data_IF_869676728556
#
_entry.id   IF_869676728556
#
_cell.length_a   1.000
_cell.length_b   1.000
_cell.length_c   1.000
_cell.angle_alpha   90.00
_cell.angle_beta   90.00
_cell.angle_gamma   90.00
#
_symmetry.space_group_name_H-M   'P 1'
#
loop_
_entity.id
_entity.type
_entity.pdbx_description
1 polymer ?
#
# COMPACT_ATOMS: atom_id res chain seq x y z
N UNK A 1 -4.38 88.32 -10.93
CA UNK A 1 -5.99 87.30 -11.57
C UNK A 1 -5.00 85.94 -11.33
N UNK A 2 -5.75 85.35 -10.60
CA UNK A 2 -5.16 83.92 -10.23
C UNK A 2 -4.08 83.26 -9.93
N UNK A 3 -3.56 83.16 -8.91
CA UNK A 3 -3.62 81.86 -8.03
C UNK A 3 -3.63 80.17 -8.66
N UNK A 4 -2.52 79.88 -8.44
CA UNK A 4 -2.64 78.26 -8.28
C UNK A 4 -2.25 77.91 -7.07
N UNK A 5 -2.93 77.18 -6.21
CA UNK A 5 -3.07 76.79 -4.98
C UNK A 5 -2.48 75.19 -5.03
N UNK A 6 -1.52 74.86 -3.59
CA UNK A 6 -1.37 73.34 -3.23
C UNK A 6 -2.58 72.52 -3.78
N UNK A 7 -2.25 71.53 -3.43
CA UNK A 7 -2.73 69.93 -3.09
C UNK A 7 -1.55 69.22 -2.97
N UNK A 8 -1.54 68.66 -1.82
CA UNK A 8 -0.81 67.54 -1.13
C UNK A 8 -1.43 66.20 -1.02
N UNK A 9 -0.92 64.94 -1.22
CA UNK A 9 -1.51 63.81 -0.65
C UNK A 9 -1.75 62.89 -1.75
N UNK A 10 -0.32 61.36 -1.72
CA UNK A 10 -0.99 59.99 -1.78
C UNK A 10 0.53 59.33 -2.12
N UNK A 11 1.28 59.65 -0.50
CA UNK A 11 1.10 57.79 -0.10
C UNK A 11 2.15 56.56 -1.35
N UNK A 12 3.56 56.67 -0.63
CA UNK A 12 3.68 55.53 -1.02
C UNK A 12 3.59 54.10 -0.92
N UNK A 13 3.17 53.70 -2.37
CA UNK A 13 2.67 52.32 -2.46
C UNK A 13 4.00 51.01 -2.28
N UNK A 14 3.93 50.58 -0.94
CA UNK A 14 4.83 49.54 -1.02
C UNK A 14 3.73 48.04 -1.36
N UNK A 15 4.93 47.19 -2.56
CA UNK A 15 4.16 46.46 -3.55
C UNK A 15 3.99 45.38 -1.76
N UNK A 16 2.36 45.15 -1.79
CA UNK A 16 1.70 44.08 -1.24
C UNK A 16 2.45 42.45 -1.21
N UNK A 17 3.56 42.24 -0.32
CA UNK A 17 3.60 40.91 -0.86
C UNK A 17 2.45 40.12 -0.89
N UNK A 18 2.14 39.51 -2.29
CA UNK A 18 1.30 38.04 -2.90
C UNK A 18 1.65 37.06 -1.81
N UNK A 19 0.82 36.91 -0.99
CA UNK A 19 0.83 35.70 -0.15
C UNK A 19 1.08 34.46 -1.42
N UNK A 20 1.38 33.87 -1.38
CA UNK A 20 1.85 32.94 -2.51
C UNK A 20 0.71 31.63 -2.03
N UNK A 21 -0.37 31.29 -3.01
CA UNK A 21 -0.84 30.09 -2.53
C UNK A 21 0.05 28.88 -2.12
N UNK A 22 -0.32 28.64 -1.07
CA UNK A 22 -0.22 26.61 -1.09
C UNK A 22 -0.98 25.93 -1.92
N UNK A 23 0.02 25.42 -2.75
CA UNK A 23 -0.73 25.22 -3.86
C UNK A 23 0.13 23.26 -2.62
N UNK A 24 -0.89 22.97 -1.99
CA UNK A 24 -0.50 21.78 -1.95
C UNK A 24 -0.88 20.52 -2.93
N UNK A 25 0.14 20.33 -3.55
CA UNK A 25 0.30 19.37 -4.84
C UNK A 25 -0.97 18.18 -3.89
N UNK A 26 -1.94 17.81 -4.44
CA UNK A 26 -2.68 16.47 -4.05
C UNK A 26 -1.55 15.55 -4.66
N UNK A 27 -0.98 14.79 -4.02
CA UNK A 27 -0.41 13.54 -4.91
C UNK A 27 -1.63 13.00 -5.35
N UNK A 28 -1.79 12.64 -6.66
CA UNK A 28 -2.39 11.90 -7.37
C UNK A 28 -2.87 10.34 -6.86
N UNK A 29 -3.89 10.19 -6.17
CA UNK A 29 -3.88 8.41 -5.44
C UNK A 29 -3.81 7.86 -6.40
N UNK A 30 -2.75 6.70 -6.51
CA UNK A 30 -2.11 6.02 -8.01
C UNK A 30 -2.44 4.57 -7.67
N UNK A 31 -3.92 4.12 -7.83
CA UNK A 31 -4.06 2.76 -7.87
C UNK A 31 -4.29 2.71 -9.23
N UNK A 32 -2.85 1.61 -9.34
CA UNK A 32 -2.24 1.10 -10.22
C UNK A 32 -3.38 -0.47 -11.02
N UNK A 33 -3.66 -0.79 -12.26
CA UNK A 33 -4.11 -1.78 -12.68
C UNK A 33 -4.08 -2.96 -12.41
N UNK A 34 -4.56 -4.13 -12.02
CA UNK A 34 -4.15 -5.51 -11.82
C UNK A 34 -3.70 -5.70 -13.06
N UNK A 35 -2.45 -6.86 -13.21
CA UNK A 35 -1.67 -7.18 -14.41
C UNK A 35 -3.37 -7.99 -15.27
N UNK A 36 -3.56 -8.66 -15.85
CA UNK A 36 -4.37 -9.27 -17.19
C UNK A 36 -4.29 -10.56 -16.45
N UNK A 37 -3.34 -11.64 -16.11
CA UNK A 37 -3.63 -12.65 -15.44
C UNK A 37 -4.40 -12.83 -14.51
N UNK A 38 -4.50 -11.39 -13.16
CA UNK A 38 -5.01 -11.26 -12.08
C UNK A 38 -6.54 -11.29 -12.55
N UNK A 39 -6.73 -10.37 -13.23
CA UNK A 39 -7.95 -9.97 -13.66
C UNK A 39 -8.85 -10.83 -14.35
N UNK A 40 -8.40 -11.76 -15.25
CA UNK A 40 -8.85 -12.92 -15.85
C UNK A 40 -9.07 -13.93 -14.62
N UNK A 41 -8.09 -14.14 -14.15
CA UNK A 41 -8.49 -15.25 -12.73
C UNK A 41 -9.77 -14.54 -11.79
N UNK A 42 -9.33 -13.41 -11.25
CA UNK A 42 -10.99 -12.65 -10.86
C UNK A 42 -12.50 -13.07 -11.60
N UNK A 43 -12.26 -12.60 -12.47
CA UNK A 43 -13.39 -12.81 -13.54
C UNK A 43 -13.87 -14.12 -13.81
N UNK A 44 -12.71 -15.20 -13.93
CA UNK A 44 -13.20 -16.59 -13.36
C UNK A 44 -13.67 -17.39 -13.07
N UNK A 45 -13.50 -16.94 -11.02
CA UNK A 45 -14.05 -17.06 -10.25
C UNK A 45 -15.21 -16.56 -9.84
N UNK A 46 -15.60 -15.36 -10.40
CA UNK A 46 -16.59 -15.02 -10.56
C UNK A 46 -16.46 -13.95 -8.68
N UNK A 47 -15.66 -12.89 -8.64
CA UNK A 47 -15.03 -12.12 -8.23
C UNK A 47 -16.13 -11.03 -7.59
N UNK A 48 -16.48 -10.43 -6.26
CA UNK A 48 -17.34 -9.67 -5.76
C UNK A 48 -16.53 -8.36 -6.79
N UNK A 49 -17.13 -7.25 -6.89
CA UNK A 49 -16.74 -6.03 -7.49
C UNK A 49 -15.47 -5.19 -6.01
N UNK A 50 -16.09 -5.63 -4.87
CA UNK A 50 -15.62 -4.94 -3.61
C UNK A 50 -14.06 -5.73 -3.48
N UNK A 51 -14.23 -7.01 -4.05
CA UNK A 51 -13.05 -7.60 -3.75
C UNK A 51 -11.90 -7.46 -4.63
N UNK A 52 -12.42 -7.35 -5.72
CA UNK A 52 -11.33 -6.64 -7.26
C UNK A 52 -10.54 -5.30 -6.58
N UNK A 53 -11.56 -4.65 -6.28
CA UNK A 53 -10.82 -3.28 -5.73
C UNK A 53 -10.33 -3.21 -4.57
N UNK A 54 -10.41 -4.17 -3.53
CA UNK A 54 -9.61 -4.34 -2.56
C UNK A 54 -8.30 -4.75 -2.35
N UNK A 55 -8.17 -6.30 -3.94
CA UNK A 55 -7.45 -6.43 -4.11
C UNK A 55 -6.20 -5.25 -5.31
N UNK A 56 -6.64 -4.68 -5.85
CA UNK A 56 -6.00 -3.56 -6.43
C UNK A 56 -5.37 -2.88 -5.50
N UNK A 57 -6.09 -1.95 -4.78
CA UNK A 57 -5.50 -1.11 -3.86
C UNK A 57 -4.15 -1.90 -2.47
N UNK A 58 -4.44 -3.28 -2.54
CA UNK A 58 -3.47 -3.86 -1.70
C UNK A 58 -2.41 -4.07 -2.69
N UNK A 59 -2.53 -4.42 -3.87
CA UNK A 59 -1.22 -4.63 -4.54
C UNK A 59 -0.70 -3.11 -5.02
N UNK A 60 -1.23 -2.11 -5.37
CA UNK A 60 -1.38 -0.53 -5.50
C UNK A 60 0.07 -0.34 -4.24
N UNK A 61 -0.71 -1.24 -2.79
CA UNK A 61 0.55 -0.49 -1.83
C UNK A 61 1.35 -1.10 -2.02
N UNK A 62 1.61 -2.21 -2.27
CA UNK A 62 2.78 -3.23 -2.19
C UNK A 62 3.60 -2.61 -3.11
N UNK A 63 3.28 -1.84 -4.84
CA UNK A 63 4.18 -2.27 -5.35
C UNK A 63 4.64 -0.82 -4.99
N UNK A 64 4.37 0.05 -4.12
CA UNK A 64 5.02 1.50 -3.57
C UNK A 64 5.64 0.95 -2.62
N UNK A 65 5.36 0.17 -1.66
CA UNK A 65 6.42 -0.33 -0.72
C UNK A 65 7.51 -0.56 -1.23
N UNK A 66 7.53 -1.92 -1.83
CA UNK A 66 8.75 -2.42 -2.71
C UNK A 66 9.37 -1.83 -3.30
N UNK A 67 9.17 -0.63 -4.12
CA UNK A 67 10.02 0.29 -4.73
C UNK A 67 10.44 1.15 -3.88
N UNK A 68 9.78 1.83 -2.59
CA UNK A 68 10.42 2.03 -2.00
C UNK A 68 11.21 1.63 -0.93
N UNK A 69 11.74 0.49 -0.41
CA UNK A 69 12.56 -0.60 0.27
C UNK A 69 13.94 -0.93 -0.62
N UNK A 70 13.58 -0.94 -2.08
CA UNK A 70 14.57 -0.92 -3.16
C UNK A 70 15.12 0.09 -3.43
N UNK A 71 14.34 1.54 -2.86
CA UNK A 71 15.10 3.05 -3.07
C UNK A 71 16.00 3.25 -1.86
N UNK A 72 15.48 2.77 -0.90
CA UNK A 72 16.38 2.91 0.33
C UNK A 72 17.58 1.62 0.64
N UNK A 73 17.32 0.67 0.61
CA UNK A 73 17.68 -0.56 0.69
C UNK A 73 18.55 -1.12 -0.43
N UNK A 74 19.32 -0.45 -2.03
CA UNK A 74 19.44 -1.25 -3.32
C UNK A 74 19.86 -2.67 -3.55
N UNK A 75 20.71 -2.86 -2.48
CA UNK A 75 20.76 -4.53 -2.69
C UNK A 75 20.32 -5.92 -1.73
N UNK A 76 18.87 -5.08 -1.04
CA UNK A 76 18.00 -6.26 -0.78
C UNK A 76 17.32 -7.06 -1.84
N UNK A 77 17.43 -7.87 -1.63
CA UNK A 77 17.36 -9.46 -2.53
C UNK A 77 15.64 -10.09 -2.00
N UNK A 78 14.72 -9.91 -2.45
CA UNK A 78 13.36 -9.93 -2.78
C UNK A 78 12.91 -10.60 -3.96
N UNK A 79 11.87 -11.65 -4.47
CA UNK A 79 11.12 -11.99 -5.58
C UNK A 79 9.61 -10.82 -5.48
N UNK A 80 9.98 -9.38 -6.52
CA UNK A 80 8.93 -8.40 -6.70
C UNK A 80 7.93 -9.29 -7.11
N UNK A 81 7.79 -9.42 -8.28
CA UNK A 81 6.55 -10.29 -8.74
C UNK A 81 5.81 -11.36 -7.85
N UNK A 82 6.21 -12.21 -6.99
CA UNK A 82 5.51 -13.05 -6.33
C UNK A 82 4.75 -12.27 -5.05
N UNK A 83 5.48 -11.11 -4.61
CA UNK A 83 4.99 -10.45 -3.70
C UNK A 83 3.94 -9.41 -4.71
N UNK A 84 3.80 -8.98 -5.40
CA UNK A 84 2.96 -8.11 -6.17
C UNK A 84 1.80 -9.07 -6.31
N UNK A 85 2.02 -10.76 -7.26
CA UNK A 85 0.73 -11.79 -6.75
C UNK A 85 0.00 -11.73 -5.43
N UNK A 86 0.97 -12.20 -5.00
CA UNK A 86 0.25 -12.43 -3.93
C UNK A 86 -0.81 -11.08 -3.08
N UNK A 87 0.04 -9.93 -3.00
CA UNK A 87 -0.80 -8.36 -2.96
C UNK A 87 -2.27 -9.11 -3.60
N UNK A 88 -2.01 -8.79 -4.88
CA UNK A 88 -3.36 -8.99 -5.92
C UNK A 88 -4.07 -10.03 -5.54
N UNK A 89 -3.67 -11.20 -4.84
CA UNK A 89 -4.71 -12.62 -4.69
C UNK A 89 -4.53 -12.80 -3.53
N UNK A 90 -4.38 -12.42 -2.01
CA UNK A 90 -4.36 -12.93 -0.98
C UNK A 90 -5.80 -13.00 -0.39
N UNK A 91 -6.83 -12.47 -0.89
CA UNK A 91 -7.95 -12.42 -0.51
C UNK A 91 -8.98 -13.29 -1.71
N UNK A 92 -7.96 -13.73 -2.51
CA UNK A 92 -9.16 -14.13 -3.26
C UNK A 92 -10.39 -15.80 -2.83
N UNK A 93 -9.92 -16.43 -1.97
CA UNK A 93 -10.50 -16.97 -0.77
C UNK A 93 -12.26 -16.45 -0.49
N UNK A 94 -12.17 -15.25 -0.58
CA UNK A 94 -13.48 -14.66 -0.33
C UNK A 94 -14.24 -14.45 -1.97
N UNK A 95 -14.32 -15.07 -2.61
CA UNK A 95 -14.66 -15.34 -4.00
C UNK A 95 -15.75 -16.77 -3.68
N UNK A 96 -15.26 -17.34 -2.69
CA UNK A 96 -15.89 -18.55 -2.11
C UNK A 96 -16.44 -18.54 -1.24
N UNK A 97 -15.97 -17.68 -0.08
CA UNK A 97 -16.77 -17.64 1.46
C UNK A 97 -17.22 -16.03 1.37
N UNK A 98 -17.85 -15.34 0.54
CA UNK A 98 -18.34 -13.95 0.20
C UNK A 98 -19.01 -13.27 1.38
N UNK A 99 -19.45 -14.18 2.54
CA UNK A 99 -19.62 -13.49 4.00
C UNK A 99 -18.55 -12.75 4.75
N UNK A 100 -17.08 -13.24 4.21
CA UNK A 100 -15.87 -12.95 4.91
C UNK A 100 -15.75 -11.20 4.65
N UNK A 101 -16.27 -11.08 2.98
CA UNK A 101 -16.23 -9.86 2.97
C UNK A 101 -16.71 -8.48 3.30
N UNK A 102 -17.66 -9.28 4.83
CA UNK A 102 -18.49 -8.06 5.49
C UNK A 102 -18.21 -8.34 7.29
N UNK A 103 -17.77 -9.79 7.00
CA UNK A 103 -18.19 -10.72 8.45
C UNK A 103 -16.60 -10.92 8.83
N UNK A 104 -16.57 -11.14 10.16
CA UNK A 104 -15.23 -11.74 10.67
C UNK A 104 -14.79 -13.12 10.28
N UNK A 105 -13.71 -13.67 9.91
CA UNK A 105 -13.99 -15.03 9.36
C UNK A 105 -12.37 -15.17 9.55
N UNK A 106 -11.72 -16.71 8.81
CA UNK A 106 -10.69 -17.17 7.97
C UNK A 106 -10.39 -18.21 7.43
N UNK A 107 -11.74 -18.17 6.65
CA UNK A 107 -12.29 -19.11 5.82
C UNK A 107 -11.83 -19.39 4.51
N UNK A 108 -11.71 -18.39 4.44
CA UNK A 108 -11.22 -17.85 2.60
C UNK A 108 -9.14 -18.26 2.45
N UNK A 109 -8.80 -18.37 3.79
CA UNK A 109 -7.16 -18.19 3.86
C UNK A 109 -7.24 -19.08 3.09
N UNK A 110 -7.38 -20.65 3.58
CA UNK A 110 -7.23 -21.95 3.31
C UNK A 110 -8.26 -22.34 2.06
N UNK A 111 -9.14 -22.11 1.95
CA UNK A 111 -9.81 -21.64 0.46
C UNK A 111 -9.17 -21.26 -0.60
N UNK A 112 -8.91 -20.06 -0.60
CA UNK A 112 -8.06 -19.06 -1.35
C UNK A 112 -6.95 -20.22 -2.15
N UNK A 113 -5.81 -20.50 -0.76
CA UNK A 113 -5.13 -21.23 -1.42
C UNK A 113 -5.15 -22.57 -2.31
N UNK A 114 -5.94 -23.15 -1.97
CA UNK A 114 -6.51 -24.36 -2.28
C UNK A 114 -7.09 -23.81 -3.78
N UNK A 115 -7.73 -22.85 -3.92
CA UNK A 115 -8.36 -22.43 -5.24
C UNK A 115 -7.41 -21.55 -6.32
N UNK A 116 -6.50 -21.44 -5.40
CA UNK A 116 -5.41 -20.91 -6.57
C UNK A 116 -4.42 -22.00 -7.44
N UNK A 117 -4.38 -22.91 -6.38
CA UNK A 117 -3.80 -24.13 -6.64
C UNK A 117 -4.33 -25.17 -7.56
N UNK A 118 -5.92 -25.16 -7.68
CA UNK A 118 -6.50 -26.11 -8.62
C UNK A 118 -6.43 -25.22 -9.96
N UNK A 119 -6.10 -23.69 -9.88
CA UNK A 119 -6.43 -23.34 -11.38
C UNK A 119 -4.28 -22.99 -11.91
N UNK A 120 -3.83 -24.00 -10.96
CA UNK A 120 -2.77 -24.14 -11.51
C UNK A 120 -1.12 -23.50 -11.26
N UNK A 121 -1.54 -22.62 -10.29
CA UNK A 121 -0.90 -21.29 -10.19
C UNK A 121 0.72 -21.94 -8.93
N UNK A 122 1.38 -21.87 -8.71
CA UNK A 122 2.09 -22.60 -7.87
C UNK A 122 2.44 -22.71 -6.41
N UNK A 123 2.96 -23.60 -5.56
CA UNK A 123 2.45 -23.30 -4.23
C UNK A 123 3.21 -22.04 -3.63
N UNK A 124 4.08 -22.00 -4.09
CA UNK A 124 4.81 -20.67 -4.08
C UNK A 124 4.08 -19.38 -4.14
N UNK A 125 3.44 -19.34 -4.77
CA UNK A 125 2.72 -18.23 -5.40
C UNK A 125 1.17 -18.21 -4.59
N UNK A 126 0.70 -19.58 -4.21
CA UNK A 126 -0.76 -19.54 -3.45
C UNK A 126 -0.51 -19.47 -2.01
N UNK A 127 0.62 -19.34 -1.44
CA UNK A 127 0.87 -19.68 -0.07
C UNK A 127 0.18 -18.16 0.24
N UNK A 128 0.29 -16.95 -0.14
CA UNK A 128 0.29 -15.82 0.35
C UNK A 128 -1.77 -15.80 0.90
N UNK A 129 -2.57 -16.39 0.07
CA UNK A 129 -3.72 -16.91 0.60
C UNK A 129 -3.73 -17.07 1.74
N UNK A 130 -3.02 -17.90 2.34
CA UNK A 130 -3.03 -18.56 3.71
C UNK A 130 -1.77 -17.45 4.61
N UNK A 131 -1.11 -17.07 4.08
CA UNK A 131 0.41 -16.38 5.20
C UNK A 131 -0.30 -14.96 4.81
N UNK A 132 -0.89 -14.35 4.35
CA UNK A 132 -1.42 -12.90 4.93
C UNK A 132 -2.37 -12.58 6.28
N UNK A 133 -2.45 -13.44 6.53
CA UNK A 133 -3.87 -13.63 7.88
C UNK A 133 -2.83 -14.06 8.89
N UNK A 134 -1.68 -15.32 8.67
CA UNK A 134 -1.33 -16.30 9.80
C UNK A 134 0.41 -15.26 9.81
N UNK A 135 0.91 -13.91 10.03
CA UNK A 135 1.99 -14.06 9.63
C UNK A 135 2.73 -13.74 10.64
N UNK A 136 2.04 -14.14 11.68
CA UNK A 136 2.89 -14.55 13.12
C UNK A 136 3.59 -15.84 13.05
N UNK A 137 3.19 -17.21 11.88
CA UNK A 137 4.11 -18.02 11.81
C UNK A 137 5.28 -17.53 11.63
N UNK A 138 6.07 -18.70 12.01
CA UNK A 138 7.44 -19.50 11.98
C UNK A 138 7.67 -19.70 10.46
N UNK A 139 9.03 -19.45 10.32
CA UNK A 139 9.24 -19.35 9.01
C UNK A 139 9.16 -18.95 8.02
N UNK A 140 8.13 -17.92 7.95
CA UNK A 140 7.57 -16.69 7.07
C UNK A 140 8.79 -16.16 6.20
N UNK A 141 8.91 -15.96 4.70
CA UNK A 141 10.19 -15.15 3.75
C UNK A 141 9.31 -13.53 3.85
N UNK A 142 10.45 -12.62 3.99
CA UNK A 142 10.05 -11.32 3.66
C UNK A 142 9.04 -11.07 2.21
N UNK A 143 8.53 -11.79 1.43
CA UNK A 143 7.47 -11.83 0.63
C UNK A 143 6.40 -12.10 1.43
N UNK A 144 6.57 -12.51 2.54
CA UNK A 144 4.89 -13.18 3.03
C UNK A 144 4.60 -11.92 3.98
N UNK A 145 5.63 -11.23 4.25
CA UNK A 145 5.27 -10.24 5.45
C UNK A 145 5.17 -9.15 4.71
N UNK A 146 5.98 -9.14 3.35
CA UNK A 146 5.19 -7.38 2.80
C UNK A 146 3.96 -7.79 2.35
N UNK A 147 3.36 -8.83 2.15
CA UNK A 147 1.91 -8.86 1.40
C UNK A 147 1.10 -8.83 2.65
N UNK A 148 1.26 -9.58 4.00
CA UNK A 148 1.04 -8.93 4.89
C UNK A 148 0.44 -7.45 5.16
N UNK A 149 1.86 -6.55 5.18
CA UNK A 149 2.26 -5.21 5.88
C UNK A 149 1.18 -4.54 4.92
N UNK A 150 1.74 -4.99 3.28
CA UNK A 150 0.62 -3.57 2.46
C UNK A 150 -1.01 -4.02 2.50
N UNK A 151 -1.51 -5.63 2.85
CA UNK A 151 -2.72 -5.59 3.24
C UNK A 151 -3.37 -4.73 4.58
N UNK A 152 -2.24 -4.65 5.48
CA UNK A 152 -2.53 -3.67 6.94
C UNK A 152 -2.17 -2.26 6.76
N UNK A 153 -1.08 -1.78 5.82
CA UNK A 153 -1.14 -0.55 5.58
C UNK A 153 -2.00 0.55 4.41
N UNK A 154 -2.13 -0.31 3.80
CA UNK A 154 -3.26 0.55 2.97
C UNK A 154 -4.30 1.82 3.49
N UNK A 155 -4.88 1.18 4.69
CA UNK A 155 -5.93 1.43 5.43
C UNK A 155 -5.35 2.30 6.59
N UNK A 156 -4.11 2.51 6.65
CA UNK A 156 -3.10 3.31 7.76
C UNK A 156 -3.08 2.40 9.03
N UNK A 157 -3.62 1.05 9.32
CA UNK A 157 -3.25 0.02 10.46
C UNK A 157 -1.77 -0.83 10.35
N UNK A 158 -1.02 -0.01 11.48
CA UNK A 158 0.04 0.15 12.55
C UNK A 158 -0.11 -1.24 12.77
N UNK A 159 0.71 -1.71 12.82
CA UNK A 159 1.04 -3.42 13.79
C UNK A 159 3.01 -3.55 14.18
N UNK A 160 3.06 -3.40 14.71
CA UNK A 160 4.10 -2.76 15.24
C UNK A 160 5.40 -4.37 15.15
N UNK A 161 4.50 -5.12 15.50
CA UNK A 161 5.17 -7.01 16.02
C UNK A 161 5.41 -7.37 14.18
N UNK A 162 4.62 -6.82 13.45
CA UNK A 162 4.68 -7.40 11.87
C UNK A 162 5.82 -6.20 11.53
N UNK A 163 5.66 -5.00 11.68
CA UNK A 163 6.93 -3.96 11.36
C UNK A 163 8.33 -4.56 12.04
N UNK A 164 8.23 -4.93 13.27
CA UNK A 164 9.49 -5.61 14.01
C UNK A 164 9.92 -6.64 12.58
N UNK A 165 8.84 -7.46 12.73
CA UNK A 165 9.29 -8.90 11.79
C UNK A 165 10.04 -8.58 10.46
N UNK A 166 9.36 -7.41 9.95
CA UNK A 166 9.93 -6.61 8.50
C UNK A 166 11.53 -6.26 8.61
N UNK A 167 11.36 -5.64 9.56
CA UNK A 167 12.66 -4.72 10.23
C UNK A 167 13.43 -5.30 10.15
N UNK A 168 13.64 -6.68 11.15
CA UNK A 168 14.75 -7.76 11.36
C UNK A 168 15.08 -8.54 9.64
N UNK A 169 14.16 -8.87 9.11
CA UNK A 169 14.70 -9.77 7.81
C UNK A 169 15.46 -8.68 7.03
N UNK A 170 15.49 -7.51 7.04
CA UNK A 170 15.81 -6.48 6.27
C UNK A 170 17.30 -6.17 6.86
N UNK A 171 17.47 -6.15 8.38
CA UNK A 171 18.73 -5.97 9.03
C UNK A 171 19.43 -7.04 8.46
N UNK A 172 18.87 -8.71 8.55
CA UNK A 172 19.67 -9.65 9.09
C UNK A 172 20.06 -10.16 7.21
N UNK A 173 19.37 -9.79 6.47
CA UNK A 173 19.93 -9.91 5.27
C UNK A 173 20.95 -8.84 4.38
N UNK A 174 20.76 -7.95 4.71
CA UNK A 174 21.45 -6.93 4.81
C UNK A 174 23.01 -6.70 5.31
N UNK A 175 22.82 -7.22 6.64
CA UNK A 175 23.96 -6.79 7.86
C UNK A 175 24.17 -5.73 8.23
N UNK A 176 22.76 -5.44 8.64
CA UNK A 176 23.15 -3.71 9.11
C UNK A 176 22.26 -3.84 10.63
N UNK A 177 22.31 -2.31 11.41
CA UNK A 177 21.87 -2.06 12.75
C UNK A 177 20.30 -2.14 12.15
N UNK A 178 19.28 -2.76 13.38
CA UNK A 178 18.14 -2.87 13.15
C UNK A 178 17.60 -1.49 13.45
N UNK A 179 18.04 -0.61 14.43
CA UNK A 179 17.55 0.77 14.70
C UNK A 179 17.52 0.97 13.17
N UNK A 180 18.43 1.41 12.60
CA UNK A 180 18.62 1.88 11.08
C UNK A 180 17.63 2.05 10.42
N UNK A 181 17.50 0.41 10.38
CA UNK A 181 16.28 -0.53 9.21
C UNK A 181 14.78 0.14 10.04
N UNK A 182 14.48 0.28 11.16
CA UNK A 182 13.29 0.39 11.64
C UNK A 182 13.23 1.96 11.59
N UNK A 183 13.90 3.24 11.45
CA UNK A 183 13.78 4.18 11.37
C UNK A 183 13.75 4.32 10.37
N UNK A 184 14.08 4.04 9.19
CA UNK A 184 13.73 4.29 7.82
C UNK A 184 12.31 3.22 7.49
N UNK A 185 12.71 2.07 7.42
CA UNK A 185 10.49 1.45 7.33
C UNK A 185 10.04 2.71 7.80
N UNK A 186 9.63 3.01 9.38
CA UNK A 186 9.01 3.67 9.87
C UNK A 186 8.40 4.79 8.78
N UNK A 187 9.46 6.17 8.52
CA UNK A 187 9.27 6.91 7.43
C UNK A 187 9.11 6.29 6.52
N UNK A 188 8.48 5.47 5.79
CA UNK A 188 8.31 4.53 4.65
C UNK A 188 6.86 3.81 4.67
N UNK A 189 6.45 3.57 5.81
CA UNK A 189 5.15 3.03 6.25
C UNK A 189 3.91 4.60 7.09
N UNK A 190 4.45 5.81 7.39
CA UNK A 190 4.19 7.21 7.49
C UNK A 190 3.91 7.47 6.29
N UNK A 191 4.30 7.47 5.06
CA UNK A 191 4.21 7.96 3.81
C UNK A 191 3.16 7.42 3.28
N UNK A 192 3.32 5.89 3.61
CA UNK A 192 1.97 5.10 2.81
C UNK A 192 1.15 5.18 3.62
N UNK A 193 0.91 5.55 4.89
CA UNK A 193 -0.55 5.59 5.98
C UNK A 193 -0.75 6.89 5.31
N UNK A 194 -0.58 8.04 4.90
CA UNK A 194 -0.99 9.29 4.85
C UNK A 194 -2.23 9.30 3.48
N UNK A 195 -1.90 8.29 3.10
CA UNK A 195 -3.08 7.94 1.72
C UNK A 195 -4.03 7.35 2.34
N UNK A 196 -4.38 6.60 3.20
CA UNK A 196 -5.36 5.71 3.85
C UNK A 196 -6.87 6.21 3.55
N UNK A 197 -7.32 7.60 4.17
CA UNK A 197 -8.40 8.03 3.71
C UNK A 197 -9.14 8.41 2.64
N UNK A 198 -7.82 8.41 1.47
CA UNK A 198 -8.17 8.53 0.40
C UNK A 198 -8.37 7.19 -0.51
N UNK A 199 -8.25 5.92 -0.17
CA UNK A 199 -7.82 4.78 -0.56
C UNK A 199 -9.40 3.91 0.45
N UNK A 200 -9.78 4.38 1.34
CA UNK A 200 -10.71 4.05 1.72
C UNK A 200 -12.09 4.30 1.08
N UNK A 201 -11.96 5.44 0.76
CA UNK A 201 -13.09 6.23 0.08
C UNK A 201 -13.28 5.90 -1.36
N UNK A 202 -11.61 5.49 -1.97
CA UNK A 202 -11.48 5.00 -3.53
C UNK A 202 -11.91 3.42 -3.58
N UNK A 203 -12.12 3.00 -2.42
CA UNK A 203 -12.91 0.89 -2.02
C UNK A 203 -14.29 1.15 -2.22
N UNK A 204 -14.73 2.11 -1.75
CA UNK A 204 -16.15 2.61 -1.19
C UNK A 204 -17.15 2.91 -2.43
N UNK A 205 -16.39 3.39 -3.73
CA UNK A 205 -16.96 3.65 -4.26
C UNK A 205 -17.79 2.59 -5.45
#
# INVERSE_FOLDING_TARGET
MLIWRFDKTLVLNRPRKLARPLYTIKRELEVIDLPNRIVELLEEVDSPERLKRHLQIVYSTASELVNQIKQEWPTIVFNEELILFGAGTHDIGKSLITKELYEKGRKHELKGKYLLQNHGFKIEEARFAFTHGNWQEENLTIEDLIVSLSDKIWKGKRIAELEEKVGKIISDNLNIDYWEVYVKLDEILVKLSNKSDELILWQNQ
#
